data_IF_094474173932
#
_entry.id   IF_094474173932
#
_cell.length_a   1.000
_cell.length_b   1.000
_cell.length_c   1.000
_cell.angle_alpha   90.00
_cell.angle_beta   90.00
_cell.angle_gamma   90.00
#
_symmetry.space_group_name_H-M   'P 1'
#
loop_
_entity.id
_entity.type
_entity.pdbx_description
1 polymer ?
#
# COMPACT_ATOMS: atom_id res chain seq x y z
N UNK A 1 21.21 -18.12 3.63
CA UNK A 1 19.70 -18.07 3.32
C UNK A 1 19.37 -16.45 4.12
N UNK A 2 19.24 -16.59 5.02
CA UNK A 2 19.27 -15.21 6.36
C UNK A 2 19.82 -14.06 5.31
N UNK A 3 20.75 -13.39 4.90
CA UNK A 3 21.02 -12.52 4.21
C UNK A 3 19.76 -12.09 2.87
N UNK A 4 19.99 -13.38 2.56
CA UNK A 4 19.24 -13.00 0.71
C UNK A 4 18.11 -12.49 1.06
N UNK A 5 17.42 -13.56 2.64
CA UNK A 5 15.73 -13.35 2.54
C UNK A 5 15.64 -12.12 3.17
N UNK A 6 16.56 -10.96 4.10
CA UNK A 6 16.40 -9.82 4.74
C UNK A 6 16.84 -8.94 3.14
N UNK A 7 17.68 -9.24 1.84
CA UNK A 7 17.63 -8.25 1.57
C UNK A 7 15.87 -8.12 0.24
N UNK A 8 15.60 -9.60 0.18
CA UNK A 8 14.17 -9.61 -0.26
C UNK A 8 13.44 -8.82 0.43
N UNK A 9 12.92 -8.84 1.50
CA UNK A 9 12.59 -8.30 2.64
C UNK A 9 12.40 -6.66 2.49
N UNK A 10 13.87 -6.24 2.94
CA UNK A 10 13.64 -4.52 2.18
C UNK A 10 13.44 -3.87 0.18
N UNK A 11 13.35 -4.84 -0.17
CA UNK A 11 13.03 -4.30 -1.48
C UNK A 11 11.46 -4.47 -1.02
N UNK A 12 10.55 -5.78 -0.73
CA UNK A 12 9.43 -5.64 -0.84
C UNK A 12 8.83 -4.27 0.38
N UNK A 13 9.57 -4.28 1.33
CA UNK A 13 8.82 -3.23 1.72
C UNK A 13 9.10 -1.64 1.48
N UNK A 14 10.09 -1.31 0.54
CA UNK A 14 10.62 0.06 -0.24
C UNK A 14 9.32 -0.01 -1.27
N UNK A 15 9.03 -0.98 -2.16
CA UNK A 15 7.62 -1.20 -2.70
C UNK A 15 6.26 -0.45 -1.98
N UNK A 16 6.42 -1.27 -1.00
CA UNK A 16 4.87 -0.98 -0.17
C UNK A 16 5.16 0.48 0.22
N UNK A 17 5.96 0.79 0.35
CA UNK A 17 6.50 2.49 0.98
C UNK A 17 5.78 3.42 -0.18
N UNK A 18 6.51 3.36 -0.93
CA UNK A 18 6.08 3.89 -2.35
C UNK A 18 4.75 3.84 -2.95
N UNK A 19 4.25 2.32 -3.03
CA UNK A 19 2.98 2.53 -3.41
C UNK A 19 2.21 3.16 -2.24
N UNK A 20 1.98 2.44 -1.31
CA UNK A 20 1.12 3.30 -0.28
C UNK A 20 1.16 5.09 -0.20
N UNK A 21 2.35 5.97 -0.77
CA UNK A 21 2.85 6.89 -0.63
C UNK A 21 1.88 7.49 -1.96
N UNK A 22 2.25 6.67 -2.98
CA UNK A 22 1.43 6.96 -4.68
C UNK A 22 -0.50 6.89 -4.68
N UNK A 23 -0.83 6.19 -3.45
CA UNK A 23 -2.34 6.15 -3.53
C UNK A 23 -2.92 7.75 -2.87
N UNK A 24 -3.78 7.82 -3.29
CA UNK A 24 -4.72 8.89 -3.00
C UNK A 24 -5.43 8.43 -1.77
N UNK A 25 -5.34 9.47 -0.91
CA UNK A 25 -6.24 9.02 0.13
C UNK A 25 -8.05 9.07 0.29
N UNK A 26 -8.09 7.97 0.87
CA UNK A 26 -9.74 7.34 0.95
C UNK A 26 -10.48 8.48 1.79
N UNK A 27 -10.17 9.24 2.20
CA UNK A 27 -11.26 10.42 2.87
C UNK A 27 -11.10 11.41 2.41
N UNK A 28 -11.63 12.14 1.77
CA UNK A 28 -11.55 14.04 0.90
C UNK A 28 -11.04 14.45 1.87
N UNK A 29 -10.36 14.51 2.75
CA UNK A 29 -9.88 15.65 4.31
C UNK A 29 -10.92 16.46 4.64
N UNK A 30 -10.69 17.17 5.20
CA UNK A 30 -10.96 18.38 6.32
C UNK A 30 -12.61 18.58 5.53
N UNK A 31 -12.50 18.75 4.02
CA UNK A 31 -13.45 19.26 3.21
C UNK A 31 -14.54 18.62 3.09
N UNK A 32 -14.30 17.16 3.67
CA UNK A 32 -15.80 16.27 3.48
C UNK A 32 -16.57 16.46 5.14
N UNK A 33 -15.90 17.08 5.87
CA UNK A 33 -16.56 17.36 7.39
C UNK A 33 -17.43 18.58 7.47
N UNK A 34 -17.29 19.56 5.94
CA UNK A 34 -17.70 20.73 6.46
C UNK A 34 -19.27 20.54 4.91
N UNK A 35 -19.21 19.56 4.52
CA UNK A 35 -20.92 18.59 3.82
C UNK A 35 -21.43 19.66 2.19
N UNK A 36 -19.74 19.73 1.94
CA UNK A 36 -19.72 20.21 0.21
C UNK A 36 -19.44 19.21 -0.60
N UNK A 37 -20.51 19.02 -1.06
CA UNK A 37 -20.62 17.96 -2.13
C UNK A 37 -18.99 17.66 -2.85
N UNK A 38 -18.47 16.70 -2.87
CA UNK A 38 -17.48 16.43 -3.15
C UNK A 38 -18.00 15.76 -4.45
N UNK A 39 -16.94 16.00 -5.68
CA UNK A 39 -17.30 15.89 -6.94
C UNK A 39 -16.93 14.49 -7.13
N UNK A 40 -17.97 13.83 -7.48
CA UNK A 40 -18.12 12.90 -7.32
C UNK A 40 -17.43 11.85 -8.45
N UNK A 41 -17.56 12.96 -9.75
CA UNK A 41 -17.58 12.31 -11.14
C UNK A 41 -15.95 12.51 -11.64
N UNK A 42 -15.24 13.18 -10.39
CA UNK A 42 -13.03 13.14 -10.95
C UNK A 42 -13.11 12.48 -10.19
N UNK A 43 -13.48 11.82 -9.13
CA UNK A 43 -13.24 10.77 -8.25
C UNK A 43 -12.79 9.10 -8.88
N UNK A 44 -13.36 8.88 -10.08
CA UNK A 44 -13.82 8.11 -11.57
C UNK A 44 -12.39 7.93 -11.79
N UNK A 45 -12.14 8.68 -12.42
CA UNK A 45 -10.96 9.06 -13.16
C UNK A 45 -9.31 8.31 -12.45
N UNK A 46 -9.30 8.52 -11.13
CA UNK A 46 -8.15 7.88 -10.29
C UNK A 46 -8.57 6.90 -9.94
N UNK A 47 -9.69 6.29 -9.56
CA UNK A 47 -10.15 4.86 -9.22
C UNK A 47 -8.86 3.76 -9.51
N UNK A 48 -8.94 3.49 -11.09
CA UNK A 48 -8.49 2.38 -11.40
C UNK A 48 -6.70 2.34 -10.98
N UNK A 49 -6.15 3.83 -10.84
CA UNK A 49 -4.72 3.81 -9.82
C UNK A 49 -4.53 3.54 -8.98
N UNK A 50 -5.63 3.65 -8.26
CA UNK A 50 -5.46 3.41 -7.09
C UNK A 50 -5.97 1.84 -6.65
N UNK A 51 -6.69 1.35 -7.30
CA UNK A 51 -7.18 -0.08 -7.28
C UNK A 51 -6.08 -0.76 -7.51
N UNK A 52 -5.00 -0.57 -8.58
CA UNK A 52 -4.03 -1.17 -8.71
C UNK A 52 -3.18 -1.08 -7.77
N UNK A 53 -2.79 -0.28 -6.76
CA UNK A 53 -1.75 0.25 -6.33
C UNK A 53 -2.24 -0.30 -4.66
N UNK A 54 -3.96 -0.70 -4.20
CA UNK A 54 -4.33 -1.32 -3.22
C UNK A 54 -4.36 -2.39 -3.36
N UNK A 55 -4.22 -3.50 -4.51
CA UNK A 55 -3.79 -4.59 -4.81
C UNK A 55 -2.13 -4.96 -4.33
N UNK A 56 -1.59 -4.14 -5.14
CA UNK A 56 0.00 -4.11 -4.95
C UNK A 56 0.61 -4.11 -3.07
N UNK A 57 -0.38 -3.09 -2.36
CA UNK A 57 0.29 -3.17 -1.31
C UNK A 57 -0.48 -4.36 -0.13
N UNK A 58 -1.58 -4.95 -1.04
CA UNK A 58 -2.29 -6.00 -0.32
C UNK A 58 -1.35 -7.15 -0.23
N UNK A 59 -0.93 -7.16 -1.63
CA UNK A 59 -0.10 -8.70 -1.94
C UNK A 59 1.27 -8.56 -0.91
N UNK A 60 1.73 -6.77 -0.90
CA UNK A 60 2.87 -6.91 -0.81
C UNK A 60 3.18 -6.72 0.84
N UNK A 61 1.76 -6.58 1.82
CA UNK A 61 1.69 -6.90 2.98
C UNK A 61 1.62 -8.40 3.81
N UNK A 62 1.04 -9.12 2.97
CA UNK A 62 0.92 -10.06 3.31
C UNK A 62 2.33 -11.20 3.00
N UNK A 63 3.07 -10.45 1.97
CA UNK A 63 4.44 -11.17 1.52
C UNK A 63 5.02 -10.62 2.60
N UNK A 64 5.27 -9.74 3.13
CA UNK A 64 6.13 -9.09 4.59
C UNK A 64 6.08 -9.42 5.72
N UNK A 65 4.30 -10.19 5.99
CA UNK A 65 4.03 -10.76 6.75
C UNK A 65 4.56 -12.13 6.97
N UNK A 66 3.93 -12.69 6.15
CA UNK A 66 4.80 -14.25 6.25
C UNK A 66 6.03 -14.26 5.78
N UNK A 67 6.88 -13.53 5.35
CA UNK A 67 8.31 -13.37 5.37
C UNK A 67 9.08 -13.14 6.79
N UNK A 68 8.14 -12.32 7.33
CA UNK A 68 8.62 -11.98 8.72
C UNK A 68 8.53 -13.00 9.64
N UNK A 69 7.65 -13.42 9.58
CA UNK A 69 6.94 -15.00 10.27
C UNK A 69 8.36 -15.63 9.84
N UNK A 70 8.47 -16.62 8.45
CA UNK A 70 9.92 -17.26 8.21
C UNK A 70 11.32 -16.77 8.56
N UNK A 71 11.21 -15.73 8.95
CA UNK A 71 12.56 -15.03 8.63
C UNK A 71 12.73 -15.16 10.38
N UNK A 72 12.03 -15.32 11.21
CA UNK A 72 12.16 -15.67 12.39
C UNK A 72 12.22 -17.00 13.01
N UNK A 73 11.71 -17.28 12.16
CA UNK A 73 12.15 -19.45 12.05
C UNK A 73 13.15 -19.66 11.73
N UNK A 74 14.03 -19.03 10.58
CA UNK A 74 15.39 -19.42 9.87
C UNK A 74 16.30 -18.65 10.66
N UNK A 75 16.57 -18.37 11.34
CA UNK A 75 17.00 -17.04 11.63
C UNK A 75 17.37 -17.18 13.42
#
# INVERSE_FOLDING_TARGET
MSNFLAVIMMIASAIVIVAVTLQDPKTDGLGALSGTQTNVFGKSAHKSKNEMLDKVVIFGGVLLFLGSIIFIAIN
#
